data_IF_981142256988
#
_entry.id   IF_981142256988
#
_cell.length_a   1.000
_cell.length_b   1.000
_cell.length_c   1.000
_cell.angle_alpha   90.00
_cell.angle_beta   90.00
_cell.angle_gamma   90.00
#
_symmetry.space_group_name_H-M   'P 1'
#
loop_
_entity.id
_entity.type
_entity.pdbx_description
1 polymer ?
#
# COMPACT_ATOMS: atom_id res chain seq x y z
N UNK A 1 -15.27 12.98 21.54
CA UNK A 1 -14.41 13.70 21.17
C UNK A 1 -13.06 13.74 22.16
N UNK A 2 -11.90 13.39 21.54
CA UNK A 2 -10.75 13.49 22.48
C UNK A 2 -10.75 14.67 23.12
N UNK A 3 -10.66 14.32 24.54
CA UNK A 3 -10.62 15.45 25.30
C UNK A 3 -9.51 16.59 25.13
N UNK A 4 -8.18 16.47 24.47
CA UNK A 4 -6.99 17.26 24.65
C UNK A 4 -7.54 18.58 22.97
N UNK A 5 -8.63 17.64 22.47
CA UNK A 5 -8.93 18.45 21.23
C UNK A 5 -10.45 19.30 21.66
N UNK A 6 -10.92 19.51 22.79
CA UNK A 6 -12.05 19.78 23.16
C UNK A 6 -12.26 21.15 22.97
N UNK A 7 -10.90 22.11 23.47
CA UNK A 7 -10.70 23.72 23.40
C UNK A 7 -10.34 23.78 22.16
N UNK A 8 -10.51 23.49 21.43
CA UNK A 8 -11.29 24.23 19.70
C UNK A 8 -12.35 23.96 18.90
N UNK A 9 -12.87 23.33 19.94
CA UNK A 9 -14.62 23.36 19.84
C UNK A 9 -14.93 22.53 18.19
N UNK A 10 -14.31 21.71 17.68
CA UNK A 10 -14.01 20.82 16.44
C UNK A 10 -15.41 20.39 15.95
N UNK A 11 -15.95 20.53 14.93
CA UNK A 11 -17.31 20.47 14.21
C UNK A 11 -16.37 19.00 13.38
N UNK A 12 -17.45 17.75 13.19
CA UNK A 12 -17.96 16.93 12.27
C UNK A 12 -17.83 17.09 10.93
N UNK A 13 -17.00 16.99 10.17
CA UNK A 13 -17.57 17.77 8.59
C UNK A 13 -18.11 16.03 7.70
N UNK A 14 -17.16 14.81 8.11
CA UNK A 14 -17.67 13.81 7.62
C UNK A 14 -17.58 12.82 8.83
N UNK A 15 -18.33 11.27 8.44
CA UNK A 15 -19.43 11.23 8.01
C UNK A 15 -20.57 11.94 8.44
N UNK A 16 -20.71 13.01 9.23
CA UNK A 16 -21.66 13.96 10.00
C UNK A 16 -22.12 13.34 11.07
N UNK A 17 -22.67 14.27 11.78
CA UNK A 17 -23.13 13.81 13.54
C UNK A 17 -24.73 13.25 13.81
N UNK A 18 -25.00 13.06 13.02
CA UNK A 18 -26.33 12.08 12.62
C UNK A 18 -26.59 10.91 12.15
N UNK A 19 -24.90 10.45 12.02
CA UNK A 19 -24.57 9.09 11.87
C UNK A 19 -23.97 8.51 12.68
N UNK A 20 -24.53 8.00 14.03
CA UNK A 20 -23.91 7.04 14.66
C UNK A 20 -24.41 5.61 15.41
N UNK A 21 -25.11 5.06 14.23
CA UNK A 21 -25.40 3.65 14.58
C UNK A 21 -23.84 3.23 13.77
N UNK A 22 -23.58 1.62 14.32
CA UNK A 22 -22.37 0.96 13.45
C UNK A 22 -23.10 0.45 12.13
N UNK A 23 -24.39 0.25 11.88
CA UNK A 23 -24.69 0.20 10.41
C UNK A 23 -24.60 1.57 9.76
N UNK A 24 -24.91 2.46 9.89
CA UNK A 24 -25.00 3.66 8.93
C UNK A 24 -23.37 3.99 8.71
N UNK A 25 -22.52 3.76 9.88
CA UNK A 25 -20.67 3.61 9.99
C UNK A 25 -20.25 2.79 9.19
N UNK A 26 -21.11 1.29 8.83
CA UNK A 26 -19.79 0.36 8.30
C UNK A 26 -20.69 0.91 6.43
N UNK A 27 -21.99 1.55 6.15
CA UNK A 27 -22.50 1.81 5.11
C UNK A 27 -21.81 3.06 4.37
N UNK A 28 -21.82 4.27 5.29
CA UNK A 28 -20.85 5.29 4.84
C UNK A 28 -19.24 5.38 4.46
N UNK A 29 -18.58 4.35 5.26
CA UNK A 29 -17.58 3.39 5.45
C UNK A 29 -17.08 3.14 3.51
N UNK A 30 -18.33 2.73 2.99
CA UNK A 30 -18.22 2.26 1.89
C UNK A 30 -18.47 3.52 0.71
N UNK A 31 -19.30 4.20 0.76
CA UNK A 31 -19.96 5.47 0.34
C UNK A 31 -19.12 6.06 0.19
N UNK A 32 -18.23 6.92 1.63
CA UNK A 32 -17.85 7.78 1.51
C UNK A 32 -15.88 7.78 1.24
N UNK A 33 -15.56 6.39 1.91
CA UNK A 33 -14.19 5.73 1.72
C UNK A 33 -13.79 6.05 0.36
N UNK A 34 -12.14 6.17 -0.04
CA UNK A 34 -11.50 6.37 -1.24
C UNK A 34 -10.02 6.07 -0.57
N UNK A 35 -9.48 5.51 -2.13
CA UNK A 35 -8.00 5.30 -1.92
C UNK A 35 -7.17 6.77 -1.79
N UNK A 36 -6.12 6.12 -0.90
CA UNK A 36 -5.32 7.38 -0.45
C UNK A 36 -3.96 7.24 -1.95
N UNK A 37 -3.88 6.43 -2.73
CA UNK A 37 -3.28 6.05 -3.94
C UNK A 37 -1.75 5.42 -4.08
N UNK A 38 -1.72 4.56 -2.75
CA UNK A 38 -0.69 4.00 -2.27
C UNK A 38 -1.00 2.17 -3.14
N UNK A 39 -1.34 1.80 -3.79
CA UNK A 39 -1.55 0.63 -4.25
C UNK A 39 -0.01 -0.13 -3.94
N UNK A 40 -0.17 -1.73 -3.67
CA UNK A 40 0.81 -2.86 -3.89
C UNK A 40 0.53 -3.92 -3.74
N UNK A 41 1.73 -4.68 -4.21
CA UNK A 41 1.44 -6.10 -3.83
C UNK A 41 0.52 -7.19 -5.66
N UNK A 42 0.55 -5.93 -6.78
CA UNK A 42 0.26 -6.66 -7.81
C UNK A 42 1.24 -7.47 -8.14
N UNK A 43 1.96 -6.94 -8.40
CA UNK A 43 3.61 -8.34 -8.68
C UNK A 43 4.07 -8.67 -7.29
N UNK A 44 3.45 -9.47 -6.57
CA UNK A 44 4.56 -9.31 -4.92
C UNK A 44 5.47 -10.28 -5.15
N UNK A 45 6.65 -9.67 -4.67
CA UNK A 45 7.60 -10.43 -4.03
C UNK A 45 7.35 -11.45 -3.67
N UNK A 46 8.34 -12.72 -4.03
CA UNK A 46 7.65 -13.92 -2.92
C UNK A 46 9.15 -15.52 -3.17
N UNK A 47 9.04 -15.96 -2.39
CA UNK A 47 9.73 -17.20 -2.99
C UNK A 47 9.25 -18.20 -3.93
N UNK A 48 10.32 -18.92 -5.26
CA UNK A 48 9.59 -19.61 -5.91
C UNK A 48 8.58 -20.32 -5.50
N UNK A 49 8.70 -21.12 -4.40
CA UNK A 49 7.16 -22.13 -4.00
C UNK A 49 6.22 -21.37 -3.26
N UNK A 50 6.34 -19.79 -3.16
CA UNK A 50 5.10 -19.33 -3.18
C UNK A 50 4.03 -19.26 -4.43
N UNK A 51 3.03 -20.16 -4.36
CA UNK A 51 2.36 -19.99 -5.34
C UNK A 51 1.50 -18.25 -5.89
N UNK A 52 1.63 -17.68 -4.72
CA UNK A 52 1.15 -16.04 -5.15
C UNK A 52 2.35 -15.08 -5.94
N UNK A 53 3.82 -15.55 -5.51
CA UNK A 53 4.56 -14.78 -5.62
C UNK A 53 4.47 -14.61 -7.36
N UNK A 54 5.07 -13.10 -7.84
CA UNK A 54 4.56 -12.55 -9.48
C UNK A 54 6.66 -12.61 -9.73
N UNK A 55 7.35 -12.03 -8.93
CA UNK A 55 8.65 -11.92 -8.85
C UNK A 55 9.32 -12.00 -7.44
N UNK A 56 10.95 -12.99 -7.65
CA UNK A 56 11.67 -13.36 -6.99
C UNK A 56 12.53 -11.76 -5.81
N UNK A 57 13.42 -12.70 -4.74
CA UNK A 57 14.02 -11.53 -4.00
C UNK A 57 15.29 -10.43 -4.90
N UNK A 58 14.93 -11.17 -6.33
CA UNK A 58 16.02 -9.55 -7.16
C UNK A 58 15.20 -9.38 -7.97
N UNK A 59 13.70 -9.29 -7.92
CA UNK A 59 13.03 -9.11 -8.90
C UNK A 59 12.80 -9.22 -10.41
N UNK A 60 13.31 -10.39 -9.92
CA UNK A 60 13.04 -11.36 -11.38
C UNK A 60 11.67 -11.80 -11.85
N UNK A 61 11.00 -11.72 -12.92
CA UNK A 61 10.07 -12.65 -13.11
C UNK A 61 9.87 -13.89 -13.08
N UNK A 62 9.17 -14.47 -12.31
CA UNK A 62 8.83 -16.00 -11.81
C UNK A 62 8.48 -16.53 -13.72
N UNK A 63 8.99 -17.52 -13.93
CA UNK A 63 8.83 -18.11 -15.47
C UNK A 63 9.22 -17.70 -16.64
N UNK A 64 10.03 -15.91 -16.64
CA UNK A 64 9.76 -15.24 -17.95
C UNK A 64 11.73 -14.52 -17.39
N UNK A 65 12.17 -15.12 -18.43
CA UNK A 65 14.11 -14.84 -18.46
C UNK A 65 14.00 -13.37 -19.02
N UNK A 66 14.78 -12.25 -18.37
CA UNK A 66 15.20 -11.21 -19.03
C UNK A 66 14.08 -10.05 -18.29
N UNK A 67 13.52 -10.61 -17.68
CA UNK A 67 11.93 -9.67 -17.38
C UNK A 67 12.68 -9.28 -15.45
N UNK A 68 12.22 -7.91 -15.36
CA UNK A 68 11.97 -7.60 -13.86
C UNK A 68 11.19 -6.57 -13.48
N UNK A 69 10.70 -6.72 -12.68
CA UNK A 69 9.38 -5.48 -11.63
C UNK A 69 10.17 -5.07 -10.92
N UNK A 70 9.73 -3.45 -10.86
CA UNK A 70 10.70 -2.32 -9.44
C UNK A 70 10.23 -1.14 -9.32
N UNK A 71 8.86 -1.28 -8.97
CA UNK A 71 7.66 -0.10 -7.93
C UNK A 71 7.39 -1.02 -7.16
N UNK A 72 6.26 -0.29 -6.97
CA UNK A 72 5.40 -0.46 -5.36
C UNK A 72 4.54 -1.65 -5.27
N UNK A 73 4.24 -2.33 -6.52
CA UNK A 73 3.63 -3.62 -6.99
C UNK A 73 4.23 -4.77 -6.32
N UNK A 74 6.01 -4.61 -6.29
CA UNK A 74 6.75 -5.86 -5.58
C UNK A 74 6.33 -6.01 -4.47
N UNK A 75 6.13 -4.99 -3.29
CA UNK A 75 5.80 -5.17 -2.17
C UNK A 75 4.63 -6.20 -1.59
N UNK A 76 5.43 -7.26 -1.00
CA UNK A 76 4.36 -8.03 -0.43
C UNK A 76 2.90 -7.62 0.58
N UNK A 77 3.42 -6.55 1.15
CA UNK A 77 2.27 -6.00 2.20
C UNK A 77 2.62 -4.25 2.20
N UNK A 78 1.87 -3.19 2.50
CA UNK A 78 1.85 -2.17 2.36
C UNK A 78 3.02 -1.75 3.58
N UNK A 79 3.09 -0.66 3.44
CA UNK A 79 4.32 -0.14 4.83
C UNK A 79 3.39 1.16 5.51
N UNK A 80 3.20 0.55 6.69
CA UNK A 80 2.97 1.87 7.92
C UNK A 80 2.82 3.15 7.38
N UNK A 81 3.70 3.51 6.47
CA UNK A 81 3.50 4.95 6.24
C UNK A 81 3.46 5.50 4.46
N UNK A 82 3.81 6.54 4.16
CA UNK A 82 3.26 6.54 2.46
C UNK A 82 4.51 6.13 1.92
N UNK A 83 4.36 5.12 0.67
CA UNK A 83 5.00 4.06 -0.15
C UNK A 83 5.87 4.85 -1.01
N UNK A 84 6.14 6.47 -0.77
CA UNK A 84 7.37 6.81 -1.89
C UNK A 84 8.82 6.72 -1.45
N UNK A 85 9.04 6.23 -0.03
CA UNK A 85 10.89 6.23 0.25
C UNK A 85 11.27 5.12 -0.09
N UNK A 86 9.67 3.93 0.22
CA UNK A 86 10.04 2.38 -0.03
C UNK A 86 10.37 2.28 -1.75
N UNK A 87 9.76 3.28 -1.92
CA UNK A 87 9.63 2.92 -3.96
C UNK A 87 11.07 3.39 -4.23
N UNK A 88 11.10 4.18 -3.71
CA UNK A 88 12.97 4.83 -4.27
C UNK A 88 13.82 3.64 -3.99
N UNK A 89 13.95 3.24 -2.26
CA UNK A 89 14.52 2.15 -2.39
C UNK A 89 14.70 0.97 -2.85
N UNK A 90 13.25 0.47 -3.30
CA UNK A 90 13.04 -0.77 -4.69
C UNK A 90 13.64 -0.66 -5.68
N UNK A 91 13.82 1.10 -6.30
CA UNK A 91 14.23 1.56 -7.71
C UNK A 91 15.81 1.53 -7.46
N UNK A 92 16.27 2.41 -6.31
CA UNK A 92 17.57 1.91 -6.30
C UNK A 92 18.12 0.52 -5.90
N UNK A 93 17.84 -0.67 -5.28
CA UNK A 93 17.97 -1.43 -5.33
C UNK A 93 17.83 -2.53 -6.44
N UNK A 94 16.87 -1.94 -7.39
CA UNK A 94 16.77 -2.77 -8.85
C UNK A 94 17.80 -2.28 -8.97
N UNK A 95 18.18 -0.66 -9.44
CA UNK A 95 19.44 -0.23 -10.53
C UNK A 95 20.76 -1.40 -10.03
N UNK A 96 20.96 -1.59 -8.82
CA UNK A 96 22.05 -1.82 -8.28
C UNK A 96 22.35 -3.56 -8.92
N UNK A 97 21.00 -4.21 -8.83
CA UNK A 97 20.87 -5.65 -9.61
C UNK A 97 21.33 -5.55 -10.69
N UNK A 98 20.97 -5.11 -11.42
CA UNK A 98 20.92 -4.67 -13.15
C UNK A 98 22.26 -4.16 -13.43
N UNK A 99 23.46 -3.65 -12.45
CA UNK A 99 24.54 -3.84 -13.23
C UNK A 99 25.55 -4.87 -12.28
N UNK A 100 25.02 -5.89 -11.72
CA UNK A 100 25.85 -6.79 -11.53
C UNK A 100 25.56 -7.78 -13.00
N UNK A 101 27.20 -8.29 -13.09
CA UNK A 101 26.99 -9.32 -14.58
C UNK A 101 26.72 -10.78 -14.34
#
# INVERSE_FOLDING_TARGET
>A
AMPALAKYQPKEVKPGVQYQSDDDLARLAGDIGTTIFHPVGTCKMGREDDPTAVVDSELRFIGIVGLRVADASVMPTITSGNTNSPVLMIAEKAASLMRRP
#
